data_IF_140449684213
#
_entry.id   IF_140449684213
#
_cell.length_a   1.000
_cell.length_b   1.000
_cell.length_c   1.000
_cell.angle_alpha   90.00
_cell.angle_beta   90.00
_cell.angle_gamma   90.00
#
_symmetry.space_group_name_H-M   'P 1'
#
loop_
_entity.id
_entity.type
_entity.pdbx_description
1 polymer ?
#
# COMPACT_ATOMS: atom_id res chain seq x y z
N UNK A 1 74.45 21.98 3.99
CA UNK A 1 72.88 22.34 3.95
C UNK A 1 72.35 21.02 3.12
N UNK A 2 72.02 19.93 4.21
CA UNK A 2 71.56 18.55 4.17
C UNK A 2 70.07 18.52 4.80
N UNK A 3 69.62 19.21 5.60
CA UNK A 3 68.66 19.78 6.55
C UNK A 3 67.29 20.47 5.62
N UNK A 4 67.56 20.67 4.58
CA UNK A 4 65.91 20.70 3.52
C UNK A 4 65.11 19.95 3.47
N UNK A 5 65.82 18.29 2.76
CA UNK A 5 64.43 17.18 2.31
C UNK A 5 63.41 16.91 3.42
N UNK A 6 63.73 17.04 4.28
CA UNK A 6 62.72 16.06 5.68
C UNK A 6 61.60 16.54 5.94
N UNK A 7 60.95 17.28 4.92
CA UNK A 7 59.23 17.91 5.32
C UNK A 7 58.52 17.83 4.79
N UNK A 8 58.78 17.52 3.61
CA UNK A 8 57.99 17.02 2.09
C UNK A 8 57.86 15.45 2.25
N UNK A 9 56.60 14.98 2.46
CA UNK A 9 56.13 14.22 2.34
C UNK A 9 56.03 13.45 0.52
N UNK A 10 56.81 12.38 1.00
CA UNK A 10 57.32 11.84 -0.59
C UNK A 10 55.84 11.78 -1.52
N UNK A 11 55.81 11.73 -2.84
CA UNK A 11 54.75 11.63 -3.67
C UNK A 11 53.70 10.39 -2.78
N UNK A 12 54.40 9.45 -2.48
CA UNK A 12 53.79 8.17 -2.43
C UNK A 12 52.68 7.80 -1.27
N UNK A 13 53.30 8.69 0.18
CA UNK A 13 52.79 8.99 1.09
C UNK A 13 51.60 10.00 1.01
N UNK A 14 51.56 10.99 0.33
CA UNK A 14 50.49 11.79 -0.18
C UNK A 14 49.48 10.60 -0.68
N UNK A 15 49.87 10.27 -1.68
CA UNK A 15 48.32 9.55 -2.50
C UNK A 15 48.53 8.15 -1.40
N UNK A 16 48.94 7.57 -0.70
CA UNK A 16 48.23 6.69 0.42
C UNK A 16 47.28 7.18 1.11
N UNK A 17 47.47 8.46 1.65
CA UNK A 17 46.70 9.39 2.55
C UNK A 17 45.44 9.80 2.22
N UNK A 18 45.34 10.20 0.76
CA UNK A 18 44.38 10.49 0.01
C UNK A 18 43.41 9.45 -0.61
N UNK A 19 43.98 8.23 -0.81
CA UNK A 19 43.50 6.67 -0.90
C UNK A 19 42.73 6.41 1.11
N UNK A 20 43.67 6.42 1.64
CA UNK A 20 42.66 6.54 3.19
C UNK A 20 41.80 7.06 3.19
N UNK A 21 41.81 8.45 2.73
CA UNK A 21 40.79 9.29 3.19
C UNK A 21 39.24 9.32 2.87
N UNK A 22 39.61 8.58 1.15
CA UNK A 22 38.52 8.37 -0.03
C UNK A 22 37.78 7.43 0.89
N UNK A 23 38.21 6.09 1.58
CA UNK A 23 37.93 4.96 1.96
C UNK A 23 37.22 4.52 2.90
N UNK A 24 37.61 6.18 3.52
CA UNK A 24 36.61 6.56 5.10
C UNK A 24 35.61 7.45 4.59
N UNK A 25 35.29 8.05 3.68
CA UNK A 25 34.06 8.54 2.71
C UNK A 25 33.42 8.55 2.37
N UNK A 26 33.30 7.12 1.73
CA UNK A 26 32.61 6.50 1.01
C UNK A 26 31.26 6.43 1.56
N UNK A 27 30.08 7.12 1.60
CA UNK A 27 28.71 6.37 2.12
C UNK A 27 28.68 5.02 2.19
N UNK A 28 28.29 4.39 2.54
CA UNK A 28 28.19 2.59 2.90
C UNK A 28 26.68 3.23 1.88
N UNK A 29 26.45 2.61 0.89
CA UNK A 29 25.33 2.64 -0.03
C UNK A 29 24.53 1.67 0.53
N UNK A 30 23.60 2.37 1.36
CA UNK A 30 22.33 1.52 1.80
C UNK A 30 21.42 1.17 0.64
N UNK A 31 21.63 -0.23 0.40
CA UNK A 31 20.99 -1.03 -0.28
C UNK A 31 19.30 -0.74 -0.13
N UNK A 32 18.74 0.10 -0.30
CA UNK A 32 17.31 0.45 0.05
C UNK A 32 16.26 -1.29 -0.41
N UNK A 33 16.11 -1.98 0.70
CA UNK A 33 15.11 -2.77 0.59
C UNK A 33 14.67 -2.61 -0.70
N UNK A 34 14.28 -3.48 -1.89
CA UNK A 34 13.16 -3.86 -2.81
C UNK A 34 11.81 -4.19 -2.06
N UNK A 35 10.66 -3.25 -2.32
CA UNK A 35 9.29 -2.87 -2.08
C UNK A 35 8.83 -4.42 -1.80
N UNK A 36 8.12 -4.68 -1.26
CA UNK A 36 7.23 -6.36 -1.11
C UNK A 36 5.97 -5.83 -1.51
N UNK A 37 5.55 -5.01 -1.85
CA UNK A 37 4.52 -4.31 -2.79
C UNK A 37 4.63 -3.78 -3.71
N UNK A 38 3.61 -3.93 -4.82
CA UNK A 38 3.60 -3.03 -5.59
C UNK A 38 2.13 -2.04 -5.93
N UNK A 39 2.16 -1.10 -5.97
CA UNK A 39 0.67 -0.64 -6.49
C UNK A 39 0.22 -0.95 -7.76
N UNK A 40 -0.72 -1.42 -7.80
CA UNK A 40 -1.36 -1.57 -9.31
C UNK A 40 -2.41 -0.28 -9.86
N UNK A 41 -2.63 -0.04 -10.79
CA UNK A 41 -3.44 0.96 -11.48
C UNK A 41 -4.66 0.35 -11.83
N UNK A 42 -6.17 1.47 -11.46
CA UNK A 42 -7.15 0.82 -11.42
C UNK A 42 -7.55 0.23 -12.77
N UNK A 43 -6.72 0.88 -13.59
CA UNK A 43 -6.61 0.57 -15.27
C UNK A 43 -6.32 -0.74 -15.50
N UNK A 44 -5.59 -1.27 -14.77
CA UNK A 44 -4.85 -2.86 -14.85
C UNK A 44 -6.00 -3.84 -13.97
N UNK A 45 -6.39 -2.94 -12.68
CA UNK A 45 -6.34 -4.05 -12.07
C UNK A 45 -8.73 -4.26 -11.70
N UNK A 46 -9.38 -3.22 -12.42
CA UNK A 46 -10.73 -2.76 -12.26
C UNK A 46 -11.30 -2.35 -10.89
N UNK A 47 -10.51 -2.65 -10.35
CA UNK A 47 -10.63 -2.40 -8.95
C UNK A 47 -11.18 -0.97 -8.55
N UNK A 48 -12.54 -0.19 -8.32
CA UNK A 48 -12.63 1.10 -8.07
C UNK A 48 -12.75 1.60 -6.86
N UNK A 49 -13.44 0.24 -6.04
CA UNK A 49 -13.60 1.10 -4.29
C UNK A 49 -12.72 1.73 -3.60
N UNK A 50 -13.41 2.37 -2.38
CA UNK A 50 -12.94 3.32 -2.34
C UNK A 50 -13.70 3.37 -0.88
N UNK A 51 -13.19 3.47 0.47
CA UNK A 51 -13.79 3.36 1.73
C UNK A 51 -13.89 4.96 2.03
N UNK A 52 -14.41 5.92 1.13
CA UNK A 52 -14.03 7.11 1.72
C UNK A 52 -15.20 7.85 2.93
N UNK A 53 -14.63 8.55 3.72
CA UNK A 53 -15.36 8.99 4.83
C UNK A 53 -15.76 10.71 5.03
N UNK A 54 -16.86 10.63 4.98
CA UNK A 54 -16.88 12.51 5.08
C UNK A 54 -17.46 13.04 5.86
N UNK A 55 -16.83 13.51 7.20
CA UNK A 55 -16.72 14.52 8.21
C UNK A 55 -17.87 15.53 7.75
N UNK A 56 -18.92 15.87 8.73
CA UNK A 56 -19.76 16.93 9.17
C UNK A 56 -19.74 17.67 10.32
N UNK A 57 -20.44 18.97 10.47
CA UNK A 57 -20.10 19.25 12.05
C UNK A 57 -20.57 18.47 12.95
N UNK A 58 -22.36 18.15 12.15
CA UNK A 58 -23.41 17.02 13.09
C UNK A 58 -22.72 15.64 12.86
N UNK A 59 -21.86 15.04 12.38
CA UNK A 59 -21.05 13.65 12.21
C UNK A 59 -20.03 13.71 11.76
N UNK A 60 -19.09 13.57 13.28
CA UNK A 60 -17.62 13.47 13.15
C UNK A 60 -17.33 12.35 14.63
N UNK A 61 -16.07 12.22 14.48
CA UNK A 61 -15.54 11.60 15.66
C UNK A 61 -16.24 11.90 17.25
N UNK A 62 -16.35 13.10 17.43
CA UNK A 62 -16.87 13.96 19.19
C UNK A 62 -18.39 13.10 18.79
N UNK A 63 -19.28 13.13 17.93
CA UNK A 63 -20.65 13.07 18.13
C UNK A 63 -20.57 11.40 17.76
N UNK A 64 -20.24 10.72 17.27
CA UNK A 64 -19.93 9.63 17.06
C UNK A 64 -18.69 8.77 17.05
N UNK A 65 -18.17 8.10 18.42
CA UNK A 65 -16.82 7.74 18.66
C UNK A 65 -16.36 6.65 18.17
N UNK A 66 -17.22 5.81 16.85
CA UNK A 66 -16.54 5.22 15.79
C UNK A 66 -16.55 5.44 14.54
N UNK A 67 -16.54 6.29 14.48
CA UNK A 67 -16.54 7.34 13.03
C UNK A 67 -15.67 6.81 12.07
N UNK A 68 -14.51 6.41 12.59
CA UNK A 68 -13.26 5.39 11.61
C UNK A 68 -13.37 4.12 11.63
N UNK A 69 -14.04 3.80 12.72
CA UNK A 69 -14.25 2.04 12.65
C UNK A 69 -15.18 1.29 11.91
N UNK A 70 -14.79 0.14 10.99
CA UNK A 70 -15.91 -0.32 10.06
C UNK A 70 -14.78 -0.80 8.72
N UNK A 71 -15.71 -0.56 7.80
CA UNK A 71 -14.96 -1.46 6.56
C UNK A 71 -14.74 -2.65 6.61
N UNK A 72 -14.56 -3.07 5.67
CA UNK A 72 -13.44 -4.57 5.57
C UNK A 72 -13.38 -4.86 4.02
N UNK A 73 -12.49 -6.20 3.78
CA UNK A 73 -12.29 -7.08 2.73
C UNK A 73 -12.83 -8.16 3.17
N UNK A 74 -12.99 -9.17 2.43
CA UNK A 74 -13.09 -10.64 2.58
C UNK A 74 -12.67 -11.05 1.08
N UNK A 75 -12.05 -12.21 1.01
CA UNK A 75 -11.61 -13.08 0.02
C UNK A 75 -12.50 -14.43 0.41
N UNK A 76 -13.27 -14.92 -1.04
CA UNK A 76 -13.39 -16.28 -1.21
C UNK A 76 -14.01 -16.39 -2.67
N UNK A 77 -14.25 -17.85 -3.09
CA UNK A 77 -14.53 -18.46 -4.97
C UNK A 77 -15.69 -18.47 -4.67
N UNK A 78 -16.23 -17.56 -5.19
CA UNK A 78 -18.15 -17.34 -4.96
C UNK A 78 -18.59 -18.04 -6.41
N UNK A 79 -17.71 -18.33 -7.15
CA UNK A 79 -17.84 -19.28 -8.23
C UNK A 79 -17.34 -21.16 -8.71
N UNK A 80 -16.49 -20.61 -7.72
CA UNK A 80 -15.61 -21.93 -7.30
C UNK A 80 -14.48 -22.61 -9.06
N UNK A 81 -14.20 -21.31 -9.24
CA UNK A 81 -12.77 -21.52 -10.26
C UNK A 81 -11.66 -21.57 -10.25
N UNK A 82 -11.64 -21.30 -8.61
CA UNK A 82 -10.36 -21.77 -8.00
C UNK A 82 -9.34 -20.06 -7.94
N UNK A 83 -10.10 -18.98 -8.32
CA UNK A 83 -9.53 -17.94 -8.02
C UNK A 83 -10.14 -16.85 -6.56
N UNK A 84 -9.37 -16.18 -6.10
CA UNK A 84 -9.99 -15.47 -4.92
C UNK A 84 -10.81 -14.60 -5.37
N UNK A 85 -11.95 -13.97 -4.94
CA UNK A 85 -13.02 -12.99 -5.29
C UNK A 85 -13.11 -12.30 -4.25
N UNK A 86 -13.26 -10.78 -4.13
CA UNK A 86 -12.77 -9.64 -3.42
C UNK A 86 -14.28 -9.25 -2.83
N UNK A 87 -14.78 -9.45 -1.62
CA UNK A 87 -15.76 -8.26 -1.11
C UNK A 87 -15.88 -7.16 -0.25
N UNK A 88 -16.00 -5.86 -0.39
CA UNK A 88 -15.42 -5.11 -0.03
C UNK A 88 -16.46 -4.03 0.98
N UNK A 89 -16.40 -4.00 2.19
CA UNK A 89 -17.88 -3.09 2.86
C UNK A 89 -17.35 -1.43 2.89
N UNK A 90 -17.96 -0.87 2.88
CA UNK A 90 -17.38 0.72 3.56
C UNK A 90 -18.76 1.34 3.92
N UNK A 91 -18.01 2.04 5.22
CA UNK A 91 -19.10 2.54 6.13
C UNK A 91 -19.89 3.57 5.35
N UNK A 92 -19.85 4.02 4.97
CA UNK A 92 -20.56 5.36 4.36
C UNK A 92 -21.25 5.21 2.62
N UNK A 93 -20.66 4.32 2.37
CA UNK A 93 -21.20 4.20 0.56
C UNK A 93 -21.63 2.82 0.19
N UNK A 94 -21.92 2.46 -0.85
CA UNK A 94 -22.25 1.02 -1.25
C UNK A 94 -21.23 -0.19 -0.84
N UNK A 95 -21.25 -0.97 -0.45
CA UNK A 95 -20.15 -2.20 -0.71
C UNK A 95 -20.14 -2.54 -1.94
N UNK A 96 -19.10 -3.33 -2.57
CA UNK A 96 -18.82 -4.32 -3.48
C UNK A 96 -18.34 -5.42 -3.64
N UNK A 97 -18.80 -5.83 -4.45
CA UNK A 97 -18.18 -7.36 -4.46
C UNK A 97 -17.12 -7.83 -6.23
N UNK A 98 -16.22 -7.91 -6.81
CA UNK A 98 -15.14 -8.01 -7.47
C UNK A 98 -15.36 -9.31 -7.72
N UNK A 99 -15.67 -9.71 -8.87
CA UNK A 99 -15.39 -11.06 -9.64
C UNK A 99 -13.78 -11.34 -9.94
N UNK A 100 -12.80 -12.32 -9.76
CA UNK A 100 -11.81 -12.05 -10.25
C UNK A 100 -11.73 -12.81 -11.88
N UNK A 101 -11.26 -12.30 -12.61
CA UNK A 101 -11.33 -13.16 -14.12
C UNK A 101 -9.56 -13.15 -14.34
N UNK A 102 -8.68 -13.80 -13.37
CA UNK A 102 -7.47 -14.16 -13.19
C UNK A 102 -6.77 -13.02 -13.64
N UNK A 103 -5.35 -12.71 -13.73
CA UNK A 103 -4.39 -11.96 -13.46
C UNK A 103 -4.31 -10.32 -12.68
N UNK A 104 -4.78 -10.46 -11.61
CA UNK A 104 -5.60 -9.54 -10.50
C UNK A 104 -6.27 -8.56 -11.46
N UNK A 105 -7.57 -8.83 -12.59
CA UNK A 105 -8.30 -8.44 -13.08
C UNK A 105 -9.57 -8.65 -12.42
N UNK A 106 -10.23 -7.70 -12.24
CA UNK A 106 -11.45 -7.83 -11.65
C UNK A 106 -12.58 -6.74 -12.32
N UNK A 107 -14.08 -7.77 -12.07
CA UNK A 107 -15.34 -6.64 -12.80
C UNK A 107 -15.94 -6.85 -11.28
N UNK A 108 -16.47 -5.80 -11.08
CA UNK A 108 -17.88 -5.51 -10.39
C UNK A 108 -18.77 -6.11 -10.85
N UNK A 109 -19.60 -6.58 -9.45
CA UNK A 109 -20.56 -7.89 -9.87
C UNK A 109 -22.03 -7.52 -9.19
N UNK A 110 -21.64 -6.55 -8.24
CA UNK A 110 -22.20 -6.02 -7.14
C UNK A 110 -23.62 -6.09 -7.53
N UNK A 111 -24.67 -5.53 -8.43
CA UNK A 111 -25.37 -5.12 -8.57
C UNK A 111 -26.04 -7.03 -9.62
N UNK A 112 -25.38 -7.62 -10.14
CA UNK A 112 -25.34 -9.04 -10.62
C UNK A 112 -25.86 -9.76 -9.52
N UNK A 113 -24.99 -10.09 -8.58
CA UNK A 113 -25.30 -11.22 -7.63
C UNK A 113 -26.32 -10.63 -6.59
N UNK A 114 -26.83 -9.44 -6.49
CA UNK A 114 -27.31 -9.53 -5.62
C UNK A 114 -28.13 -7.87 -5.83
N UNK A 115 -29.06 -7.27 -5.63
CA UNK A 115 -29.69 -6.12 -5.18
C UNK A 115 -29.62 -5.88 -3.69
N UNK A 116 -29.42 -6.41 -2.84
CA UNK A 116 -29.17 -5.96 -1.40
C UNK A 116 -27.57 -5.66 -1.19
N UNK A 117 -27.06 -6.45 -2.17
CA UNK A 117 -25.24 -6.12 -1.31
C UNK A 117 -24.61 -4.74 -1.00
N UNK A 118 -24.93 -4.40 -1.72
CA UNK A 118 -24.67 -2.41 -1.61
C UNK A 118 -25.24 -2.16 -0.07
N UNK A 119 -25.46 -3.04 0.50
CA UNK A 119 -25.92 -2.65 1.76
C UNK A 119 -27.22 -2.10 2.20
N UNK A 120 -27.84 -1.24 3.63
CA UNK A 120 -28.93 -0.61 3.53
C UNK A 120 -27.93 1.14 2.98
N UNK A 121 -29.13 1.73 2.42
CA UNK A 121 -29.11 3.16 2.06
C UNK A 121 -28.39 4.00 4.12
N UNK A 122 -27.96 4.85 3.42
CA UNK A 122 -27.36 5.73 4.71
C UNK A 122 -26.94 4.95 6.41
N UNK A 123 -26.94 3.54 6.18
CA UNK A 123 -26.13 2.84 7.22
C UNK A 123 -24.51 2.62 7.19
N UNK A 124 -23.94 2.48 8.78
CA UNK A 124 -22.71 2.04 8.59
C UNK A 124 -22.35 0.58 8.35
N UNK A 125 -21.04 0.69 7.52
CA UNK A 125 -21.28 -1.39 7.59
C UNK A 125 -19.90 -1.24 7.86
N UNK A 126 -19.88 -2.31 9.10
CA UNK A 126 -18.74 -2.49 10.23
C UNK A 126 -17.78 -3.29 9.83
N UNK A 127 -18.27 -4.54 8.44
CA UNK A 127 -17.17 -5.58 8.76
C UNK A 127 -17.42 -6.63 7.49
N UNK A 128 -16.77 -7.35 7.18
CA UNK A 128 -17.41 -8.51 6.37
C UNK A 128 -16.52 -9.90 6.62
N UNK A 129 -17.35 -10.85 6.84
CA UNK A 129 -16.32 -12.39 6.57
C UNK A 129 -16.87 -12.77 5.49
N UNK A 130 -16.14 -14.29 4.85
CA UNK A 130 -16.71 -15.22 3.58
C UNK A 130 -15.83 -16.45 3.96
N UNK A 131 -16.84 -17.34 3.38
CA UNK A 131 -16.97 -18.45 3.46
C UNK A 131 -17.00 -19.59 2.56
N UNK A 132 -16.15 -20.54 2.30
CA UNK A 132 -16.16 -21.01 0.71
C UNK A 132 -15.83 -22.49 1.13
#
# INVERSE_FOLDING_TARGET
>A
MQLFDRYFLKPAIFAAVICIAVAFFAPALSIAQQPLFKLLPVAQTGVKFSNEIVEKESLNVLSYEYFYNGGGVATGDINNDGLPDLMFTANMKPNKLYLNLGGLKFKDITKEASPFLEGRANSWKTGVTMAD
#
